data_IF_104413063598
#
_entry.id   IF_104413063598
#
_cell.length_a   1.000
_cell.length_b   1.000
_cell.length_c   1.000
_cell.angle_alpha   90.00
_cell.angle_beta   90.00
_cell.angle_gamma   90.00
#
_symmetry.space_group_name_H-M   'P 1'
#
loop_
_entity.id
_entity.type
_entity.pdbx_description
1 polymer ?
#
# COMPACT_ATOMS: atom_id res chain seq x y z
N UNK A 1 27.83 -15.51 12.89
CA UNK A 1 27.34 -15.16 11.73
C UNK A 1 25.82 -14.37 11.89
N UNK A 2 25.67 -13.19 11.89
CA UNK A 2 24.72 -12.61 12.01
C UNK A 2 23.25 -12.72 10.92
N UNK A 3 22.50 -13.50 11.09
CA UNK A 3 20.95 -13.78 10.13
C UNK A 3 20.86 -12.11 9.86
N UNK A 4 21.33 -11.70 9.07
CA UNK A 4 20.59 -10.67 8.10
C UNK A 4 18.88 -10.24 7.61
N UNK A 5 18.40 -10.66 8.79
CA UNK A 5 16.66 -10.87 8.50
C UNK A 5 16.56 -10.44 6.81
N UNK A 6 16.16 -10.97 6.21
CA UNK A 6 15.74 -10.64 4.70
C UNK A 6 15.00 -9.61 4.69
N UNK A 7 14.90 -8.47 4.94
CA UNK A 7 13.88 -7.33 5.42
C UNK A 7 13.12 -7.03 3.67
N UNK A 8 11.83 -7.27 3.22
CA UNK A 8 11.59 -6.51 2.20
C UNK A 8 11.70 -4.93 1.86
N UNK A 9 11.52 -4.22 3.32
CA UNK A 9 11.56 -2.76 2.96
C UNK A 9 12.82 -2.81 3.85
N UNK A 10 13.59 -1.47 3.35
CA UNK A 10 14.54 -0.88 4.50
C UNK A 10 14.18 0.00 5.48
N UNK A 11 14.50 -0.01 6.68
CA UNK A 11 13.70 1.02 7.80
C UNK A 11 13.46 2.11 7.67
N UNK A 12 14.23 2.80 6.63
CA UNK A 12 13.78 4.68 5.95
C UNK A 12 12.96 4.52 5.49
N UNK A 13 12.88 2.96 4.13
CA UNK A 13 11.90 3.31 3.47
C UNK A 13 10.29 3.26 4.33
N UNK A 14 10.55 1.85 4.88
CA UNK A 14 9.42 1.84 5.73
C UNK A 14 8.91 2.65 6.26
N UNK A 15 9.60 3.57 7.53
CA UNK A 15 9.30 5.04 8.21
C UNK A 15 8.53 5.62 6.87
N UNK A 16 9.21 6.11 5.96
CA UNK A 16 8.58 7.00 4.83
C UNK A 16 7.12 6.90 4.75
N UNK A 17 7.23 5.62 3.72
CA UNK A 17 5.60 4.74 3.34
C UNK A 17 5.12 4.80 4.58
N UNK A 18 5.06 4.64 5.97
CA UNK A 18 4.08 4.50 6.85
C UNK A 18 3.22 5.82 7.28
N UNK A 19 4.33 6.98 7.58
CA UNK A 19 3.70 8.07 7.48
C UNK A 19 2.96 8.73 5.65
N UNK A 20 3.40 8.54 4.91
CA UNK A 20 2.77 8.60 3.33
C UNK A 20 1.21 7.64 3.56
N UNK A 21 1.45 6.78 3.82
CA UNK A 21 0.06 5.60 3.89
C UNK A 21 -1.04 6.34 4.93
N UNK A 22 -0.59 6.54 6.32
CA UNK A 22 -1.06 7.24 7.25
C UNK A 22 -2.05 8.27 6.81
N UNK A 23 -1.24 9.17 6.38
CA UNK A 23 -2.54 10.36 5.29
C UNK A 23 -3.00 10.27 4.70
N UNK A 24 -2.48 9.09 3.61
CA UNK A 24 -3.11 8.65 2.36
C UNK A 24 -4.75 7.90 2.45
N UNK A 25 -4.48 7.25 3.48
CA UNK A 25 -5.58 6.43 4.12
C UNK A 25 -6.44 7.25 4.70
N UNK A 26 -6.29 8.09 5.28
CA UNK A 26 -7.00 9.43 5.81
C UNK A 26 -7.85 9.92 4.75
N UNK A 27 -7.06 10.71 3.81
CA UNK A 27 -7.68 11.31 2.52
C UNK A 27 -8.38 10.74 1.63
N UNK A 28 -8.51 9.21 1.77
CA UNK A 28 -9.10 7.98 0.88
C UNK A 28 -10.53 8.00 2.10
N UNK A 29 -10.58 7.84 3.34
CA UNK A 29 -11.48 8.29 4.14
C UNK A 29 -12.31 8.81 3.84
N UNK A 30 -11.70 10.45 3.99
CA UNK A 30 -12.65 11.27 3.32
C UNK A 30 -13.48 11.00 1.89
N UNK A 31 -12.92 10.88 1.20
CA UNK A 31 -13.38 10.57 0.18
C UNK A 31 -14.25 9.63 -0.44
N UNK A 32 -14.29 8.62 0.48
CA UNK A 32 -15.60 7.25 0.78
C UNK A 32 -16.39 8.08 1.11
N UNK A 33 -16.99 9.02 1.60
CA UNK A 33 -17.50 9.54 2.92
C UNK A 33 -18.57 10.74 2.29
N UNK A 34 -17.52 10.93 1.24
CA UNK A 34 -18.08 12.45 0.04
C UNK A 34 -19.30 11.75 -0.76
N UNK A 35 -20.71 12.57 -1.15
CA UNK A 35 -21.48 11.52 -1.50
C UNK A 35 -21.68 10.99 -2.75
N UNK A 36 -20.52 10.91 -3.70
CA UNK A 36 -20.03 10.55 -5.09
C UNK A 36 -19.41 9.36 -4.93
N UNK A 37 -18.81 9.09 -3.82
CA UNK A 37 -17.73 7.53 -2.88
C UNK A 37 -16.91 8.21 -3.81
N UNK A 38 -15.55 8.73 -3.90
CA UNK A 38 -14.68 9.19 -4.72
C UNK A 38 -13.85 7.44 -5.27
N UNK A 39 -14.02 6.27 -4.50
CA UNK A 39 -13.27 4.90 -4.35
C UNK A 39 -14.22 4.45 -6.12
N UNK A 40 -15.47 4.36 -5.27
CA UNK A 40 -16.42 3.76 -5.96
C UNK A 40 -16.33 4.43 -7.47
N UNK A 41 -16.66 5.48 -7.25
CA UNK A 41 -16.70 6.00 -8.89
C UNK A 41 -15.17 6.05 -9.21
N UNK A 42 -14.21 5.77 -8.88
CA UNK A 42 -12.77 5.76 -9.75
C UNK A 42 -12.67 3.80 -10.23
N UNK A 43 -14.06 3.14 -10.21
CA UNK A 43 -14.33 1.78 -10.65
C UNK A 43 -13.89 0.71 -9.91
N UNK A 44 -13.80 1.20 -8.13
CA UNK A 44 -13.95 0.25 -7.09
C UNK A 44 -15.19 -0.53 -6.94
N UNK A 45 -15.08 -1.95 -6.44
CA UNK A 45 -16.41 -2.43 -5.93
C UNK A 45 -16.56 -2.32 -4.31
N UNK A 46 -17.66 -2.04 -3.57
CA UNK A 46 -17.35 -1.89 -2.15
C UNK A 46 -17.96 -2.99 -1.45
N UNK A 47 -17.70 -3.83 -0.89
CA UNK A 47 -18.22 -4.50 0.34
C UNK A 47 -18.15 -4.59 1.44
N UNK A 48 -19.79 -3.61 2.17
CA UNK A 48 -20.06 -3.14 3.15
C UNK A 48 -20.30 -4.04 4.40
N UNK A 49 -19.39 -3.13 5.63
CA UNK A 49 -19.27 -4.00 6.50
C UNK A 49 -21.13 -4.25 7.43
N UNK A 50 -21.30 -5.68 7.51
CA UNK A 50 -22.51 -5.59 8.21
C UNK A 50 -23.12 -4.61 9.45
N UNK A 51 -24.54 -4.36 9.33
CA UNK A 51 -24.49 -3.13 10.50
C UNK A 51 -24.23 -3.89 12.08
N UNK A 52 -23.85 -3.59 12.83
CA UNK A 52 -23.38 -4.16 14.12
C UNK A 52 -21.98 -4.38 14.61
N UNK A 53 -21.22 -4.87 13.14
CA UNK A 53 -20.30 -5.47 13.05
C UNK A 53 -19.12 -4.75 13.96
N UNK A 54 -17.68 -5.05 13.53
CA UNK A 54 -16.79 -4.43 14.00
C UNK A 54 -15.79 -4.21 13.10
N UNK A 55 -15.31 -3.18 12.11
CA UNK A 55 -14.37 -3.37 11.16
C UNK A 55 -14.47 -2.32 10.46
N UNK A 56 -13.97 -2.10 9.01
CA UNK A 56 -14.24 -1.87 8.24
C UNK A 56 -14.65 -1.74 6.68
N UNK A 57 -15.06 -1.44 5.62
CA UNK A 57 -15.85 -1.48 4.69
C UNK A 57 -14.76 -2.03 3.99
N UNK A 58 -14.77 -3.07 2.39
CA UNK A 58 -13.75 -3.29 1.81
C UNK A 58 -14.12 -2.91 0.77
N UNK A 59 -12.59 -2.13 -0.39
CA UNK A 59 -12.98 -1.94 -1.49
C UNK A 59 -12.19 -2.24 -2.74
N UNK A 60 -12.73 -2.88 -3.54
CA UNK A 60 -11.32 -3.75 -4.47
C UNK A 60 -11.72 -2.88 -6.09
N UNK A 61 -10.34 -3.16 -6.33
CA UNK A 61 -10.47 -3.13 -7.48
C UNK A 61 -9.10 -3.50 -8.44
N UNK A 62 -8.81 -3.05 -9.61
CA UNK A 62 -7.32 -3.55 -10.73
C UNK A 62 -6.41 -2.89 -9.99
N UNK A 63 -5.00 -3.82 -10.12
CA UNK A 63 -3.71 -2.88 -10.07
C UNK A 63 -3.19 -2.52 -11.37
N UNK A 64 -2.00 -1.88 -12.31
CA UNK A 64 -1.66 -1.96 -13.41
C UNK A 64 -0.75 -3.35 -13.18
N UNK A 65 -0.85 -4.08 -14.78
CA UNK A 65 -0.04 -5.17 -14.58
C UNK A 65 -1.19 -6.15 -14.11
N UNK A 66 -2.25 -6.41 -14.57
CA UNK A 66 -3.45 -7.29 -13.80
C UNK A 66 -3.41 -8.03 -12.45
N UNK A 67 -3.46 -6.93 -12.11
CA UNK A 67 -2.96 -7.84 -10.34
C UNK A 67 -4.60 -6.86 -9.82
N UNK A 68 -4.88 -7.18 -8.14
CA UNK A 68 -5.77 -6.35 -7.32
C UNK A 68 -5.64 -6.24 -6.33
N UNK A 69 -6.18 -5.24 -6.07
CA UNK A 69 -6.20 -4.22 -4.90
C UNK A 69 -7.51 -4.45 -4.38
N UNK A 70 -7.22 -4.42 -2.77
CA UNK A 70 -8.68 -4.50 -1.99
C UNK A 70 -8.26 -3.62 -0.84
N UNK A 71 -8.48 -2.48 -0.02
CA UNK A 71 -8.55 -1.46 0.16
C UNK A 71 -9.60 -1.62 1.80
N UNK A 72 -8.62 -1.27 3.11
CA UNK A 72 -9.57 -1.41 4.28
C UNK A 72 -8.98 0.23 4.86
N UNK A 73 -9.89 0.19 6.19
CA UNK A 73 -9.25 1.16 7.13
C UNK A 73 -8.15 0.82 7.55
N UNK A 74 -7.41 -0.52 7.30
CA UNK A 74 -6.59 -0.93 8.59
C UNK A 74 -5.28 -1.48 7.53
N UNK A 75 -5.71 -0.82 5.99
CA UNK A 75 -4.30 -1.48 5.23
C UNK A 75 -4.68 -2.01 3.86
N UNK A 76 -3.59 -2.05 3.07
CA UNK A 76 -4.17 -2.79 1.57
C UNK A 76 -3.63 -4.26 1.53
N UNK A 77 -4.65 -4.96 0.51
CA UNK A 77 -4.27 -6.37 0.22
C UNK A 77 -3.68 -6.35 -1.37
N UNK A 78 -2.54 -6.45 -1.88
CA UNK A 78 -2.00 -6.78 -3.18
C UNK A 78 -1.93 -8.10 -3.81
N UNK A 79 -2.95 -8.40 -5.07
CA UNK A 79 -2.32 -9.36 -6.01
C UNK A 79 -1.26 -9.01 -6.83
N UNK A 80 0.33 -9.80 -6.79
CA UNK A 80 1.06 -9.25 -7.99
C UNK A 80 1.77 -10.75 -7.76
N UNK A 81 2.16 -10.65 -9.21
CA UNK A 81 3.07 -11.94 -9.57
C UNK A 81 2.45 -13.27 -8.72
N UNK A 82 1.27 -13.57 -8.87
CA UNK A 82 0.49 -14.83 -7.91
C UNK A 82 0.47 -14.91 -6.71
N UNK A 83 1.24 -13.90 -6.11
CA UNK A 83 1.72 -13.56 -4.65
C UNK A 83 0.26 -12.97 -3.94
N UNK A 84 0.09 -12.59 -2.87
CA UNK A 84 -0.85 -11.88 -2.05
C UNK A 84 -0.16 -11.33 -0.46
N UNK A 85 -0.06 -9.83 -1.09
CA UNK A 85 1.08 -9.28 -0.34
C UNK A 85 -0.12 -8.23 0.70
N UNK A 86 0.09 -8.26 1.97
CA UNK A 86 -0.76 -7.37 2.72
C UNK A 86 0.17 -6.20 3.48
N UNK A 87 -0.22 -5.16 3.20
CA UNK A 87 0.47 -4.08 3.73
C UNK A 87 -0.28 -3.44 5.14
N UNK A 88 0.38 -3.12 5.85
CA UNK A 88 -0.76 -2.76 7.25
C UNK A 88 -0.26 -0.97 6.82
N UNK A 89 -1.55 -0.59 7.27
CA UNK A 89 -1.75 1.13 7.76
C UNK A 89 -0.23 0.93 8.92
N UNK A 90 -0.25 0.64 9.48
CA UNK A 90 0.57 0.66 10.80
C UNK A 90 1.73 -0.07 10.83
N UNK A 91 3.16 0.53 10.95
CA UNK A 91 4.27 -0.05 10.64
C UNK A 91 4.49 -0.29 9.08
N UNK A 92 3.49 0.35 8.15
CA UNK A 92 4.07 -0.38 6.30
C UNK A 92 5.04 -1.34 6.43
N UNK A 93 4.46 -2.53 6.94
CA UNK A 93 5.57 -3.81 6.76
C UNK A 93 4.80 -4.82 6.00
N UNK A 94 5.54 -4.76 4.79
CA UNK A 94 4.72 -5.49 3.85
C UNK A 94 5.32 -7.21 4.10
N UNK A 95 3.80 -8.34 4.62
CA UNK A 95 3.91 -9.43 4.56
C UNK A 95 3.00 -10.27 3.70
N UNK A 96 3.39 -11.40 3.45
CA UNK A 96 2.40 -12.71 2.95
C UNK A 96 1.41 -13.21 3.23
N UNK A 97 0.21 -13.62 3.10
CA UNK A 97 -0.99 -14.09 2.92
C UNK A 97 -1.01 -14.92 1.83
N UNK A 98 -1.59 -16.32 2.76
CA UNK A 98 -1.90 -17.30 2.00
C UNK A 98 -3.28 -16.77 1.65
N UNK A 99 -3.97 -17.02 0.28
CA UNK A 99 -4.77 -16.46 -0.57
C UNK A 99 -6.01 -17.30 0.62
N UNK A 100 -5.70 -18.91 -0.26
CA UNK A 100 -6.54 -19.89 0.01
C UNK A 100 -7.10 -20.17 1.41
N UNK A 101 -6.45 -19.00 2.09
CA UNK A 101 -6.86 -19.15 4.13
C UNK A 101 -7.57 -17.90 4.10
N UNK A 102 -7.60 -16.77 3.44
CA UNK A 102 -8.52 -15.78 3.53
C UNK A 102 -10.04 -16.04 3.92
N UNK A 103 -10.75 -15.62 4.69
CA UNK A 103 -12.20 -15.79 5.27
C UNK A 103 -12.46 -14.91 4.49
N UNK A 104 -13.13 -15.04 3.24
CA UNK A 104 -13.86 -13.73 2.50
C UNK A 104 -15.49 -13.54 3.16
N UNK A 105 -16.02 -12.45 3.16
CA UNK A 105 -15.02 -10.97 2.95
C UNK A 105 -14.91 -11.13 4.35
N UNK A 106 -13.97 -10.17 4.07
CA UNK A 106 -12.67 -9.77 4.97
C UNK A 106 -13.36 -7.93 5.65
N UNK A 107 -13.81 -7.69 6.95
CA UNK A 107 -13.75 -6.84 7.60
C UNK A 107 -12.87 -6.17 8.47
N UNK A 108 -11.58 -7.23 9.07
CA UNK A 108 -10.80 -6.93 10.49
C UNK A 108 -9.63 -7.39 9.98
N UNK A 109 -8.52 -6.93 9.86
CA UNK A 109 -7.11 -7.23 9.42
C UNK A 109 -6.71 -8.92 9.96
N UNK A 110 -7.52 -9.37 11.00
CA UNK A 110 -7.53 -10.97 11.72
C UNK A 110 -8.06 -11.85 10.18
N UNK A 111 -9.13 -11.11 9.72
CA UNK A 111 -9.93 -11.89 8.81
C UNK A 111 -8.90 -12.50 7.33
N UNK A 112 -7.66 -11.91 7.78
CA UNK A 112 -6.69 -12.27 6.25
C UNK A 112 -5.97 -13.45 6.83
N UNK A 113 -6.34 -14.27 8.13
CA UNK A 113 -5.63 -15.38 8.23
C UNK A 113 -4.27 -15.16 8.61
N UNK A 114 -3.00 -16.24 8.86
CA UNK A 114 -1.75 -16.00 9.18
C UNK A 114 -0.84 -15.65 8.19
N UNK A 115 -0.28 -14.38 8.53
CA UNK A 115 0.77 -13.39 7.63
C UNK A 115 2.09 -13.87 8.48
N UNK A 116 3.18 -13.90 7.72
CA UNK A 116 4.18 -14.41 7.48
C UNK A 116 5.35 -12.71 6.81
N UNK A 117 6.43 -12.83 7.40
CA UNK A 117 7.43 -12.17 6.88
C UNK A 117 7.80 -12.95 5.40
N UNK A 118 8.39 -12.04 4.48
CA UNK A 118 9.20 -12.86 3.32
C UNK A 118 10.39 -13.22 3.75
N UNK A 119 10.55 -14.36 3.47
CA UNK A 119 12.32 -15.04 3.91
C UNK A 119 12.73 -15.42 2.79
N UNK A 120 12.54 -15.93 1.18
CA UNK A 120 13.42 -15.74 -0.19
C UNK A 120 13.40 -14.24 -0.46
N UNK A 121 14.29 -14.21 -0.97
CA UNK A 121 14.47 -13.15 -2.19
C UNK A 121 13.76 -13.54 -3.29
N UNK A 122 12.97 -14.03 -3.46
CA UNK A 122 11.92 -13.50 -4.39
C UNK A 122 10.43 -13.75 -4.04
N UNK A 123 10.06 -13.72 -2.64
CA UNK A 123 8.91 -13.34 -1.72
C UNK A 123 8.98 -11.57 -1.56
N UNK A 124 10.72 -11.71 -0.81
CA UNK A 124 10.94 -9.94 -0.91
C UNK A 124 10.78 -9.31 -1.94
N UNK A 125 10.98 -9.81 -3.41
CA UNK A 125 11.13 -9.04 -4.43
C UNK A 125 9.12 -8.91 -4.98
N UNK A 126 8.36 -9.97 -4.48
CA UNK A 126 7.30 -10.28 -4.86
C UNK A 126 6.46 -8.42 -3.31
N UNK A 127 6.89 -8.79 -2.79
CA UNK A 127 6.65 -8.05 -1.23
C UNK A 127 6.73 -6.89 -1.98
N UNK A 128 8.08 -6.31 -2.56
CA UNK A 128 8.32 -4.77 -2.90
C UNK A 128 7.51 -4.70 -4.88
N UNK A 129 7.18 -5.44 -5.73
CA UNK A 129 6.51 -5.45 -6.35
C UNK A 129 5.06 -4.97 -5.95
N UNK A 130 4.47 -5.67 -4.62
CA UNK A 130 3.14 -5.32 -4.72
C UNK A 130 3.36 -3.65 -3.94
N UNK A 131 4.15 -3.23 -3.40
CA UNK A 131 4.36 -1.81 -2.55
C UNK A 131 4.48 -0.75 -3.57
N UNK A 132 4.94 -1.19 -5.10
CA UNK A 132 5.72 -0.40 -5.80
C UNK A 132 4.26 -0.16 -6.35
N UNK A 133 3.47 -1.18 -6.98
CA UNK A 133 1.96 -1.45 -7.68
C UNK A 133 1.11 -0.27 -6.76
N UNK A 134 0.70 -0.48 -5.07
CA UNK A 134 0.23 0.27 -4.15
C UNK A 134 0.95 1.74 -4.28
N UNK A 135 1.95 1.95 -4.46
CA UNK A 135 2.41 3.30 -4.27
C UNK A 135 1.90 4.01 -5.89
N UNK A 136 2.20 3.11 -6.93
CA UNK A 136 2.09 3.83 -8.06
C UNK A 136 0.35 3.82 -8.09
N UNK A 137 -0.83 3.00 -7.76
CA UNK A 137 -1.96 3.37 -7.73
C UNK A 137 -2.09 4.29 -7.09
N UNK A 138 -1.94 5.04 -5.75
CA UNK A 138 -2.20 5.67 -4.41
C UNK A 138 -1.64 6.99 -5.11
N UNK A 139 -0.49 6.76 -6.19
CA UNK A 139 -0.27 8.61 -6.79
C UNK A 139 -1.20 8.34 -7.86
N UNK A 140 -1.53 8.18 -8.46
CA UNK A 140 -2.54 8.34 -9.85
C UNK A 140 -3.43 8.14 -9.12
N UNK A 141 -4.33 7.65 -7.92
CA UNK A 141 -5.62 7.87 -7.06
C UNK A 141 -5.90 9.44 -6.54
N UNK A 142 -4.18 9.92 -6.25
CA UNK A 142 -4.01 11.54 -5.96
C UNK A 142 -4.43 12.55 -6.82
N UNK A 143 -3.72 12.15 -8.20
CA UNK A 143 -3.89 12.81 -9.49
C UNK A 143 -5.20 12.97 -9.52
N UNK A 144 -5.82 11.93 -9.76
CA UNK A 144 -7.02 11.77 -10.41
C UNK A 144 -8.34 12.67 -9.50
N UNK A 145 -8.19 12.80 -8.37
CA UNK A 145 -8.97 13.36 -7.38
C UNK A 145 -8.52 14.94 -7.12
N UNK A 146 -7.22 15.28 -6.70
CA UNK A 146 -6.98 16.54 -7.36
C UNK A 146 -7.45 17.22 -8.59
N UNK A 147 -7.38 16.51 -10.08
CA UNK A 147 -7.73 16.58 -11.19
C UNK A 147 -9.26 16.57 -10.84
N UNK A 148 -10.34 15.77 -10.33
CA UNK A 148 -11.91 15.99 -10.49
C UNK A 148 -12.42 16.85 -9.49
N UNK A 149 -11.20 17.21 -7.75
CA UNK A 149 -12.10 17.92 -6.84
C UNK A 149 -11.43 19.48 -6.62
N UNK A 150 -10.26 19.50 -7.44
CA UNK A 150 -9.14 20.31 -7.39
C UNK A 150 -8.19 20.44 -5.94
N UNK A 151 -7.25 21.17 -5.63
CA UNK A 151 -6.21 20.96 -4.67
C UNK A 151 -6.93 21.08 -3.13
N UNK A 152 -7.76 22.15 -3.45
CA UNK A 152 -8.70 22.32 -1.82
C UNK A 152 -9.25 21.35 -1.51
N UNK A 153 -9.79 20.41 -1.69
CA UNK A 153 -10.27 18.81 -1.52
C UNK A 153 -9.65 18.35 -0.67
N UNK A 154 -8.46 18.53 -0.58
CA UNK A 154 -7.37 18.08 0.18
C UNK A 154 -7.04 18.73 1.13
N UNK A 155 -6.56 19.89 1.14
CA UNK A 155 -6.44 20.93 2.01
C UNK A 155 -7.83 20.58 2.70
N UNK A 156 -8.74 20.80 2.76
CA UNK A 156 -9.89 20.73 3.84
C UNK A 156 -9.52 18.99 4.58
N UNK A 157 -9.60 17.88 3.62
CA UNK A 157 -9.23 16.77 4.30
C UNK A 157 -8.32 16.99 5.22
N UNK A 158 -6.60 17.12 4.52
CA UNK A 158 -6.04 17.18 5.86
C UNK A 158 -6.00 18.16 7.10
N UNK A 159 -6.90 19.68 6.70
CA UNK A 159 -7.13 19.99 7.99
C UNK A 159 -8.28 19.62 9.04
N UNK A 160 -8.95 18.69 8.31
CA UNK A 160 -9.84 18.42 8.99
C UNK A 160 -8.82 16.91 9.81
N UNK A 161 -8.10 17.09 9.77
CA UNK A 161 -7.26 15.60 10.94
C UNK A 161 -6.13 16.21 11.79
N UNK A 162 -7.18 16.26 13.38
CA UNK A 162 -7.24 17.14 14.27
C UNK A 162 -5.60 17.28 14.81
N UNK A 163 -4.69 15.86 15.23
CA UNK A 163 -3.80 15.82 15.56
C UNK A 163 -2.32 15.44 15.03
N UNK A 164 -2.26 15.47 13.35
CA UNK A 164 -1.36 15.04 12.54
C UNK A 164 -1.08 15.99 11.75
N UNK A 165 0.15 16.65 11.68
CA UNK A 165 0.40 16.79 10.05
C UNK A 165 0.34 16.29 8.90
N UNK A 166 0.13 16.38 7.86
CA UNK A 166 0.48 15.85 6.90
C UNK A 166 2.58 15.59 6.74
N UNK A 167 3.17 14.76 6.11
CA UNK A 167 4.59 14.75 6.52
C UNK A 167 4.65 15.74 4.77
N UNK A 168 4.20 15.51 4.27
CA UNK A 168 4.29 16.62 2.88
C UNK A 168 3.18 17.70 2.52
N UNK A 169 3.40 18.64 1.07
CA UNK A 169 2.49 19.29 0.76
C UNK A 169 1.20 18.40 0.56
N UNK A 170 0.03 18.62 0.62
CA UNK A 170 -0.67 17.97 -0.20
C UNK A 170 -0.52 17.88 -1.73
N UNK A 171 -0.44 18.75 -2.63
CA UNK A 171 0.10 18.68 -3.64
C UNK A 171 1.30 18.24 -4.69
N UNK A 172 2.04 17.72 -3.33
CA UNK A 172 3.05 16.41 -3.45
C UNK A 172 2.91 15.34 -3.19
N UNK A 173 2.10 15.22 -2.53
CA UNK A 173 1.53 13.56 -2.23
C UNK A 173 1.68 12.10 -3.61
N UNK A 174 1.34 13.12 -4.59
CA UNK A 174 0.92 11.36 -5.68
C UNK A 174 2.71 11.84 -6.20
N UNK A 175 3.44 12.56 -5.93
CA UNK A 175 4.99 12.61 -6.08
C UNK A 175 5.71 11.99 -5.31
N UNK A 176 5.18 12.04 -4.17
CA UNK A 176 5.90 11.41 -2.47
C UNK A 176 5.85 10.00 -2.86
N UNK A 177 4.90 9.15 -3.36
CA UNK A 177 4.27 8.21 -3.90
C UNK A 177 5.52 7.55 -4.31
N UNK A 178 5.72 8.22 -6.03
CA UNK A 178 6.35 7.99 -6.97
C UNK A 178 7.70 7.53 -6.75
N UNK A 179 8.10 8.85 -5.83
CA UNK A 179 9.52 8.85 -5.58
C UNK A 179 9.85 7.69 -4.50
N UNK A 180 8.92 7.19 -3.26
CA UNK A 180 8.96 6.15 -2.86
C UNK A 180 8.80 4.62 -3.65
N UNK A 181 8.36 4.62 -5.09
CA UNK A 181 8.00 3.58 -5.98
C UNK A 181 9.68 3.43 -6.05
N UNK A 182 10.27 4.43 -7.09
CA UNK A 182 11.29 4.53 -7.49
C UNK A 182 12.84 4.23 -6.77
N UNK A 183 12.32 4.32 -5.37
CA UNK A 183 13.54 4.34 -4.50
C UNK A 183 13.67 2.59 -4.16
N UNK A 184 12.37 1.95 -4.30
CA UNK A 184 12.28 0.52 -4.07
C UNK A 184 12.74 -0.49 -5.00
N UNK A 185 12.50 0.25 -6.27
CA UNK A 185 12.77 -0.47 -7.78
C UNK A 185 14.25 -0.25 -7.79
N UNK A 186 14.65 1.02 -7.26
CA UNK A 186 16.41 0.58 -6.84
C UNK A 186 16.88 -0.22 -6.49
N UNK A 187 16.37 -0.64 -5.26
CA UNK A 187 16.97 -1.90 -4.39
C UNK A 187 16.86 -3.40 -5.53
N UNK A 188 16.34 -3.41 -6.13
CA UNK A 188 15.76 -4.80 -7.12
C UNK A 188 17.02 -4.57 -7.88
N UNK A 189 17.33 -3.64 -8.34
CA UNK A 189 18.38 -3.10 -9.17
C UNK A 189 19.88 -4.02 -8.30
N UNK A 190 19.94 -3.12 -7.35
CA UNK A 190 21.23 -3.30 -6.07
C UNK A 190 21.46 -5.11 -6.41
N UNK A 191 20.16 -5.45 -6.11
CA UNK A 191 20.23 -7.42 -6.04
C UNK A 191 20.46 -7.90 -7.26
N UNK A 192 19.88 -7.51 -8.26
CA UNK A 192 20.60 -7.81 -9.66
C UNK A 192 21.77 -7.65 -9.95
N UNK A 193 22.17 -6.83 -9.59
CA UNK A 193 23.47 -6.24 -10.40
C UNK A 193 24.64 -7.22 -8.89
N UNK A 194 24.69 -7.23 -7.70
CA UNK A 194 25.30 -7.88 -6.64
C UNK A 194 25.04 -9.46 -7.24
N UNK A 195 24.66 -9.94 -7.59
CA UNK A 195 24.03 -11.21 -8.30
C UNK A 195 24.84 -11.81 -9.54
N UNK A 196 25.17 -10.85 -10.14
CA UNK A 196 25.98 -10.64 -11.50
C UNK A 196 27.63 -10.51 -11.37
N UNK A 197 27.70 -9.79 -10.11
CA UNK A 197 29.51 -9.96 -9.61
C UNK A 197 30.31 -10.93 -10.09
N UNK A 198 31.18 -10.95 -11.01
CA UNK A 198 31.73 -12.21 -10.93
C UNK A 198 32.97 -12.68 -9.62
N UNK A 199 32.24 -13.94 -9.17
CA UNK A 199 33.33 -14.21 -7.98
C UNK A 199 34.78 -14.48 -8.43
N UNK A 200 35.26 -12.99 -8.10
CA UNK A 200 37.08 -12.62 -8.46
C UNK A 200 37.28 -12.36 -6.88
N UNK A 201 37.82 -13.72 -6.23
CA UNK A 201 38.48 -13.80 -5.28
C UNK A 201 38.77 -15.23 -4.19
N UNK A 202 39.44 -15.90 -5.41
CA UNK A 202 40.36 -17.02 -4.85
C UNK A 202 41.98 -16.59 -4.49
#
# INVERSE_FOLDING_TARGET
MGSSLLQALPPDVRREGERLFDISMWCIGRDVSHADNLLMRRGFTRERIPAGRKGTSAYSGALPGGGALTLWGFGALCRVCGECVYVPRDGFAPSLVEEGRVAWPVFEAAGLGARRDPLTPRECSAARAAVVGLAGWLAGYEEWVVALMGAGWRHECVAARSRKASPVPVERLAMAWRQLAGRIEALERQVVNESFAPLAGA
#
